data_IF_451624120384
#
_entry.id   IF_451624120384
#
_cell.length_a   1.000
_cell.length_b   1.000
_cell.length_c   1.000
_cell.angle_alpha   90.00
_cell.angle_beta   90.00
_cell.angle_gamma   90.00
#
_symmetry.space_group_name_H-M   'P 1'
#
loop_
_entity.id
_entity.type
_entity.pdbx_description
1 polymer ?
#
# COMPACT_ATOMS: atom_id res chain seq x y z
N UNK A 1 4.15 7.77 -4.02
CA UNK A 1 4.93 8.38 -2.94
C UNK A 1 5.76 7.18 -2.95
N UNK A 2 7.23 7.63 -1.99
CA UNK A 2 8.33 6.44 -1.44
C UNK A 2 7.23 6.28 -0.49
N UNK A 3 8.43 4.56 -0.13
CA UNK A 3 7.70 3.99 1.19
C UNK A 3 7.43 4.60 2.18
N UNK A 4 9.16 5.18 2.77
CA UNK A 4 8.83 6.32 3.58
C UNK A 4 7.95 6.78 4.20
N UNK A 5 7.36 7.69 3.13
CA UNK A 5 6.03 8.30 3.14
C UNK A 5 5.08 7.71 3.34
N UNK A 6 5.13 6.66 3.22
CA UNK A 6 3.79 5.97 3.93
C UNK A 6 4.05 5.30 5.14
N UNK A 7 4.88 5.08 5.73
CA UNK A 7 4.86 4.78 7.46
C UNK A 7 4.85 5.86 7.87
N UNK A 8 5.16 6.84 7.40
CA UNK A 8 5.22 8.44 8.08
C UNK A 8 3.53 8.59 8.75
N UNK A 9 3.04 8.56 7.61
CA UNK A 9 1.82 9.11 7.78
C UNK A 9 1.09 8.17 8.42
N UNK A 10 1.24 6.91 8.73
CA UNK A 10 0.62 5.69 9.37
C UNK A 10 0.70 5.77 10.22
N UNK A 11 2.44 5.90 10.78
CA UNK A 11 2.80 6.22 12.52
C UNK A 11 1.80 7.41 13.07
N UNK A 12 1.48 8.64 12.50
CA UNK A 12 0.94 9.66 12.69
C UNK A 12 -0.45 9.13 12.84
N UNK A 13 -1.14 8.54 12.18
CA UNK A 13 -2.52 8.01 12.47
C UNK A 13 -2.84 6.63 13.35
N UNK A 14 -2.03 5.64 13.87
CA UNK A 14 -1.64 4.93 14.56
C UNK A 14 -1.74 5.32 15.95
N UNK A 15 -1.34 6.89 16.34
CA UNK A 15 -1.47 6.94 17.79
C UNK A 15 -2.97 7.57 18.19
N UNK A 16 -3.74 6.73 19.00
CA UNK A 16 -4.83 7.28 19.46
C UNK A 16 -5.30 6.97 20.76
N UNK A 17 -5.13 7.69 21.74
CA UNK A 17 -5.36 7.62 22.70
C UNK A 17 -7.13 8.02 22.92
N UNK A 18 -7.88 7.02 23.50
CA UNK A 18 -9.03 6.46 23.40
C UNK A 18 -9.46 6.38 24.96
N UNK A 19 -9.79 7.59 25.82
CA UNK A 19 -10.65 7.36 26.85
C UNK A 19 -11.27 8.50 26.13
N UNK A 20 -13.13 8.19 26.94
CA UNK A 20 -14.21 8.67 26.77
C UNK A 20 -15.54 8.97 27.88
N UNK A 21 -14.84 10.13 28.42
CA UNK A 21 -16.02 10.24 29.63
C UNK A 21 -17.19 11.13 29.10
N UNK A 22 -17.44 11.20 27.92
CA UNK A 22 -19.03 11.97 27.15
C UNK A 22 -19.35 12.48 26.36
N UNK A 23 -20.33 12.23 26.13
CA UNK A 23 -21.04 13.00 24.83
C UNK A 23 -20.04 13.91 23.63
N UNK A 24 -19.47 14.73 24.35
CA UNK A 24 -18.54 15.61 23.77
C UNK A 24 -17.41 15.03 23.14
N UNK A 25 -17.09 14.37 24.32
CA UNK A 25 -15.74 12.92 23.97
C UNK A 25 -15.81 12.49 22.65
N UNK A 26 -17.11 11.87 23.18
CA UNK A 26 -17.55 10.84 22.25
C UNK A 26 -17.55 11.61 20.47
N UNK A 27 -18.48 12.27 20.29
CA UNK A 27 -18.45 12.88 19.18
C UNK A 27 -17.09 13.47 18.86
N UNK A 28 -16.25 14.30 19.37
CA UNK A 28 -14.95 14.53 19.43
C UNK A 28 -14.10 13.75 19.27
N UNK A 29 -14.25 12.15 19.32
CA UNK A 29 -13.32 10.79 18.60
C UNK A 29 -13.96 10.50 17.81
N UNK A 30 -15.29 10.38 17.13
CA UNK A 30 -15.85 10.38 16.14
C UNK A 30 -15.49 11.40 14.80
N UNK A 31 -15.28 12.45 15.36
CA UNK A 31 -15.02 13.90 13.87
C UNK A 31 -12.99 12.76 13.77
N UNK A 32 -12.43 12.84 14.78
CA UNK A 32 -11.29 12.46 14.36
C UNK A 32 -10.65 11.36 13.92
N UNK A 33 -11.67 10.44 14.16
CA UNK A 33 -11.74 8.59 13.23
C UNK A 33 -12.31 8.94 12.08
N UNK A 34 -12.97 10.01 11.46
CA UNK A 34 -14.01 10.62 10.00
C UNK A 34 -12.31 11.04 9.25
N UNK A 35 -11.53 12.04 10.04
CA UNK A 35 -10.66 13.04 10.04
C UNK A 35 -9.42 11.48 8.84
N UNK A 36 -9.22 11.00 9.94
CA UNK A 36 -8.12 9.44 9.71
C UNK A 36 -8.81 8.64 8.92
N UNK A 37 -9.99 7.87 8.55
CA UNK A 37 -10.36 7.33 7.92
C UNK A 37 -10.21 7.99 6.19
N UNK A 38 -10.82 9.21 6.22
CA UNK A 38 -10.24 9.83 4.64
C UNK A 38 -8.70 10.07 4.57
N UNK A 39 -8.08 10.12 5.24
CA UNK A 39 -6.54 10.15 4.79
C UNK A 39 -6.06 8.49 4.52
N UNK A 40 -6.41 7.63 5.60
CA UNK A 40 -5.86 6.45 4.55
C UNK A 40 -6.88 5.80 3.96
N UNK A 41 -8.30 6.28 3.51
CA UNK A 41 -8.93 6.37 1.99
C UNK A 41 -7.68 6.99 1.03
N UNK A 42 -7.13 8.24 1.00
CA UNK A 42 -6.51 8.24 0.16
C UNK A 42 -5.03 7.64 0.19
N UNK A 43 -4.20 7.71 1.29
CA UNK A 43 -3.10 6.58 1.05
C UNK A 43 -3.79 5.50 0.12
N UNK A 44 -4.92 4.36 0.68
CA UNK A 44 -4.98 3.75 -0.31
C UNK A 44 -5.14 3.62 -1.75
N UNK A 45 -5.92 4.70 -2.13
CA UNK A 45 -5.88 4.94 -3.44
C UNK A 45 -4.54 5.25 -4.33
N UNK A 46 -3.59 5.64 -3.39
CA UNK A 46 -2.23 6.09 -3.50
C UNK A 46 -1.18 5.15 -3.74
N UNK A 47 -1.15 3.88 -2.78
CA UNK A 47 -0.70 2.61 -2.86
C UNK A 47 -1.16 1.78 -3.65
N UNK A 48 -2.78 1.64 -4.29
CA UNK A 48 -2.78 1.06 -5.47
C UNK A 48 -2.24 1.39 -6.53
N UNK A 49 -2.16 2.61 -6.87
CA UNK A 49 -1.82 3.52 -8.09
C UNK A 49 0.01 3.36 -7.93
N UNK A 50 0.74 3.40 -6.95
CA UNK A 50 2.35 3.12 -7.08
C UNK A 50 2.34 1.78 -7.39
N UNK A 51 1.57 0.54 -6.44
CA UNK A 51 2.08 -0.95 -6.69
C UNK A 51 1.75 -1.01 -8.47
N UNK A 52 0.39 -0.39 -8.98
CA UNK A 52 0.33 -0.27 -10.65
C UNK A 52 1.35 -0.10 -11.52
N UNK A 53 1.75 0.75 -11.11
CA UNK A 53 2.90 1.60 -12.27
C UNK A 53 4.36 0.94 -11.99
N UNK A 54 4.45 0.02 -10.83
CA UNK A 54 5.96 -0.83 -10.83
C UNK A 54 5.17 -2.03 -11.83
N UNK A 55 4.27 -2.63 -11.64
CA UNK A 55 3.76 -3.98 -12.70
C UNK A 55 3.86 -3.43 -13.62
N UNK A 56 3.16 -2.00 -14.42
CA UNK A 56 3.27 -1.88 -15.66
C UNK A 56 4.88 -1.65 -16.32
N UNK A 57 5.96 -1.00 -15.12
CA UNK A 57 7.32 -0.70 -15.72
C UNK A 57 8.20 -1.92 -15.55
N UNK A 58 7.45 -3.56 -14.74
CA UNK A 58 7.96 -4.24 -14.73
C UNK A 58 7.79 -4.90 -16.30
N UNK A 59 6.25 -4.78 -16.47
CA UNK A 59 5.64 -5.77 -18.49
C UNK A 59 6.40 -4.69 -19.12
N UNK A 60 7.11 -3.72 -19.47
CA UNK A 60 7.60 -2.55 -19.87
C UNK A 60 9.42 -2.99 -20.47
N UNK A 61 9.66 -3.80 -19.12
CA UNK A 61 11.26 -3.86 -18.62
C UNK A 61 11.35 -5.38 -19.42
N UNK A 62 10.05 -6.34 -19.04
CA UNK A 62 9.80 -7.58 -19.36
C UNK A 62 10.04 -7.80 -21.05
N UNK A 63 9.40 -6.96 -21.42
CA UNK A 63 8.86 -6.47 -23.09
C UNK A 63 10.03 -6.24 -24.21
N UNK A 64 11.26 -5.39 -23.28
CA UNK A 64 12.12 -4.92 -23.37
C UNK A 64 13.53 -5.79 -23.82
N UNK A 65 13.47 -6.49 -23.40
CA UNK A 65 14.46 -8.01 -22.86
C UNK A 65 14.06 -8.76 -24.16
N UNK A 66 12.57 -9.58 -23.55
CA UNK A 66 12.04 -10.15 -25.42
C UNK A 66 12.17 -9.46 -26.60
N UNK A 67 12.48 -8.26 -26.45
CA UNK A 67 12.89 -7.11 -27.80
C UNK A 67 14.29 -7.90 -28.12
N UNK A 68 14.64 -7.09 -27.06
CA UNK A 68 16.55 -7.16 -27.46
C UNK A 68 16.87 -8.69 -27.96
N UNK A 69 16.33 -9.84 -27.40
CA UNK A 69 16.95 -11.27 -27.55
C UNK A 69 15.81 -11.82 -28.80
N UNK A 70 14.87 -11.08 -29.06
CA UNK A 70 14.20 -11.61 -30.62
C UNK A 70 14.95 -11.11 -31.73
N UNK A 71 15.39 -12.22 -32.87
CA UNK A 71 15.95 -12.06 -34.08
C UNK A 71 17.09 -12.28 -34.61
N UNK A 72 18.11 -13.06 -33.45
CA UNK A 72 19.32 -13.57 -33.62
C UNK A 72 20.11 -12.53 -34.05
N UNK A 73 19.31 -11.34 -33.22
CA UNK A 73 20.77 -10.14 -32.39
C UNK A 73 21.04 -11.19 -31.18
N UNK A 74 21.63 -11.65 -31.11
CA UNK A 74 22.85 -12.12 -30.07
C UNK A 74 23.40 -11.41 -29.83
N UNK A 75 23.78 -10.65 -29.02
CA UNK A 75 24.63 -9.45 -28.66
C UNK A 75 26.43 -9.72 -28.94
N UNK A 76 26.67 -10.07 -30.45
CA UNK A 76 27.37 -10.96 -30.95
C UNK A 76 28.29 -11.93 -29.96
N UNK A 77 29.11 -12.65 -30.63
CA UNK A 77 30.22 -13.90 -30.03
C UNK A 77 30.03 -12.79 -28.55
N UNK A 78 30.54 -11.90 -28.50
CA UNK A 78 30.78 -11.22 -26.97
C UNK A 78 29.60 -11.86 -26.04
N UNK A 79 28.57 -11.97 -26.32
CA UNK A 79 27.69 -11.83 -25.15
C UNK A 79 27.41 -13.62 -25.07
N UNK A 80 28.16 -14.39 -25.35
CA UNK A 80 28.80 -16.01 -25.15
C UNK A 80 29.56 -15.60 -23.89
N UNK A 81 30.67 -14.96 -24.04
CA UNK A 81 31.99 -14.17 -22.94
C UNK A 81 31.55 -13.46 -22.36
N UNK A 82 30.43 -13.17 -21.84
CA UNK A 82 29.94 -12.44 -21.16
C UNK A 82 28.72 -12.53 -20.41
N UNK A 83 28.19 -14.00 -20.54
CA UNK A 83 27.57 -14.62 -19.67
C UNK A 83 26.18 -14.39 -19.78
N UNK A 84 25.37 -13.33 -19.95
CA UNK A 84 23.88 -12.66 -20.31
C UNK A 84 23.37 -13.40 -20.49
N UNK A 85 22.37 -14.37 -20.07
CA UNK A 85 21.46 -15.31 -20.60
C UNK A 85 19.97 -15.17 -20.41
N UNK A 86 19.39 -14.73 -21.46
CA UNK A 86 17.50 -13.97 -21.44
C UNK A 86 17.05 -14.71 -19.98
N UNK A 87 17.41 -15.94 -19.82
CA UNK A 87 16.69 -16.55 -18.71
C UNK A 87 17.07 -15.99 -17.61
N UNK A 88 18.46 -15.64 -17.40
CA UNK A 88 18.86 -14.84 -15.91
C UNK A 88 18.59 -13.46 -15.44
N UNK A 89 18.15 -12.74 -16.95
CA UNK A 89 17.94 -11.36 -16.74
C UNK A 89 16.54 -11.07 -16.54
N UNK A 90 15.55 -12.30 -17.14
CA UNK A 90 13.97 -12.48 -16.83
C UNK A 90 14.11 -13.02 -14.84
N UNK A 91 14.72 -14.00 -14.83
CA UNK A 91 14.60 -14.26 -13.17
C UNK A 91 15.02 -13.27 -11.99
N UNK A 92 16.39 -12.59 -12.67
CA UNK A 92 17.05 -10.85 -12.18
C UNK A 92 15.44 -10.11 -11.84
N UNK A 93 15.08 -9.52 -13.21
CA UNK A 93 13.97 -8.51 -13.19
C UNK A 93 12.75 -9.25 -12.23
N UNK A 94 11.94 -10.07 -12.55
CA UNK A 94 11.38 -11.24 -11.15
C UNK A 94 11.49 -10.76 -10.21
N UNK A 95 12.78 -11.39 -9.68
CA UNK A 95 13.40 -11.25 -8.26
C UNK A 95 13.47 -9.66 -7.82
N UNK A 96 14.05 -8.81 -8.66
CA UNK A 96 13.50 -7.69 -8.18
C UNK A 96 12.24 -7.02 -8.27
N UNK A 97 11.18 -7.33 -8.86
CA UNK A 97 9.94 -6.73 -8.97
C UNK A 97 9.60 -7.37 -7.65
N UNK A 98 9.57 -8.84 -7.63
CA UNK A 98 8.76 -9.34 -5.96
C UNK A 98 9.36 -8.39 -5.01
N UNK A 99 10.93 -8.28 -4.28
CA UNK A 99 11.13 -7.49 -3.63
C UNK A 99 11.02 -6.23 -3.60
N UNK A 100 10.32 -5.05 -4.89
CA UNK A 100 10.09 -4.39 -3.99
C UNK A 100 8.70 -4.03 -4.31
N UNK A 101 8.23 -5.33 -4.95
CA UNK A 101 6.37 -5.09 -4.40
C UNK A 101 5.61 -5.23 -2.98
N UNK A 102 6.99 -6.07 -2.40
CA UNK A 102 6.81 -7.12 -1.12
C UNK A 102 6.43 -5.62 -0.07
N UNK A 103 7.27 -4.91 -0.33
CA UNK A 103 7.29 -3.84 0.67
C UNK A 103 5.82 -3.19 0.75
N UNK A 104 5.29 -2.73 -0.86
CA UNK A 104 4.63 -1.88 -0.91
C UNK A 104 2.94 -2.44 -1.02
N UNK A 105 2.90 -3.80 -0.68
CA UNK A 105 1.90 -5.11 -0.42
C UNK A 105 1.56 -5.27 1.16
N UNK A 106 2.38 -4.97 2.30
CA UNK A 106 2.40 -4.78 3.25
C UNK A 106 1.94 -3.24 3.87
N UNK A 107 2.82 -2.21 3.11
CA UNK A 107 1.79 -0.89 3.64
C UNK A 107 0.04 -0.81 3.40
N UNK A 108 0.22 -1.43 2.07
CA UNK A 108 -1.38 -1.81 1.36
C UNK A 108 -2.47 -2.57 2.79
N UNK A 109 -1.70 -3.71 2.72
CA UNK A 109 -2.20 -4.38 4.05
C UNK A 109 -2.63 -3.87 5.52
N UNK A 110 -1.23 -2.88 6.31
CA UNK A 110 -1.77 -2.03 7.60
C UNK A 110 -2.55 -1.16 6.99
N UNK A 111 -2.52 -0.42 5.88
CA UNK A 111 -3.86 0.29 5.35
C UNK A 111 -5.51 -0.16 5.50
N UNK A 112 -5.50 -1.56 4.96
CA UNK A 112 -6.58 -2.34 5.05
C UNK A 112 -7.04 -2.35 5.97
N UNK A 113 -6.22 -3.01 7.19
CA UNK A 113 -6.30 -3.18 8.77
C UNK A 113 -6.91 -2.14 9.56
N UNK A 114 -5.92 -1.08 9.28
CA UNK A 114 -6.25 0.29 10.00
C UNK A 114 -7.84 1.18 9.64
N UNK A 115 -8.49 1.11 8.55
CA UNK A 115 -9.76 0.75 7.55
C UNK A 115 -10.71 0.19 8.61
N UNK A 116 -10.19 -0.98 8.67
CA UNK A 116 -10.94 -1.54 9.53
C UNK A 116 -11.16 -1.26 11.43
N UNK A 117 -9.63 -1.20 12.29
CA UNK A 117 -10.42 -0.55 12.94
C UNK A 117 -10.38 0.25 13.73
N UNK A 118 -10.51 1.18 12.66
CA UNK A 118 -11.01 2.74 12.23
C UNK A 118 -12.98 2.77 12.36
N UNK A 119 -13.13 1.41 11.22
CA UNK A 119 -14.98 1.13 11.50
C UNK A 119 -15.33 0.34 12.62
N UNK A 120 -14.70 -0.42 13.55
CA UNK A 120 -14.87 -1.31 14.33
C UNK A 120 -14.80 -0.16 15.84
N UNK A 121 -14.06 0.91 15.57
CA UNK A 121 -13.89 1.59 16.72
C UNK A 121 -15.38 2.63 16.63
N UNK A 122 -15.43 2.75 15.21
CA UNK A 122 -16.67 3.94 15.12
C UNK A 122 -18.24 3.09 16.12
N UNK A 123 -18.28 1.86 16.08
CA UNK A 123 -19.50 1.23 16.08
C UNK A 123 -19.98 1.44 17.89
N UNK A 124 -18.72 1.05 18.76
CA UNK A 124 -19.38 1.51 20.12
C UNK A 124 -19.62 3.35 20.56
N UNK A 125 -18.95 4.06 19.86
CA UNK A 125 -19.20 5.36 20.02
C UNK A 125 -20.44 5.81 19.31
N UNK A 126 -21.17 5.42 18.35
CA UNK A 126 -22.15 5.58 17.57
C UNK A 126 -23.41 4.84 18.50
N UNK A 127 -23.42 3.77 19.24
CA UNK A 127 -23.94 3.05 19.71
C UNK A 127 -24.49 3.92 21.16
N UNK A 128 -23.11 4.05 21.83
CA UNK A 128 -23.34 5.20 23.05
C UNK A 128 -24.04 6.23 22.33
N UNK A 129 -24.10 6.65 21.98
CA UNK A 129 -24.60 8.30 21.07
C UNK A 129 -25.87 7.83 21.09
N UNK A 130 -26.17 6.83 20.11
CA UNK A 130 -27.67 6.41 20.14
C UNK A 130 -27.96 6.27 21.34
N UNK A 131 -27.82 5.38 22.51
CA UNK A 131 -28.26 5.42 23.57
C UNK A 131 -28.59 6.52 24.68
N UNK A 132 -27.67 6.97 24.81
CA UNK A 132 -27.58 8.23 25.59
C UNK A 132 -28.86 9.40 24.63
N UNK A 133 -28.88 9.60 23.47
CA UNK A 133 -29.70 10.15 22.96
C UNK A 133 -31.90 9.93 22.71
N UNK A 134 -31.21 8.55 22.81
CA UNK A 134 -32.67 8.46 22.18
C UNK A 134 -33.48 6.79 23.01
N UNK A 135 -32.42 6.78 24.21
CA UNK A 135 -33.07 5.49 25.56
C UNK A 135 -33.08 4.33 24.65
N UNK A 136 -32.87 3.98 23.70
CA UNK A 136 -32.85 2.59 23.26
C UNK A 136 -31.43 1.46 23.17
#
# INVERSE_FOLDING_TARGET
>A
MRLKDYHITIDEISTIDLEVDSIADSRRILAELNEREMILKELKKSIRKDIKNMELEFLERKRKINRDYAGGRSPGIVSKVRGKSKVKELKKLEKQRNEALESYYDVKYIIDDLLIQIEDAKKPLNSYIKKKLFGV
#
